data_IF_354737467934
#
_entry.id   IF_354737467934
#
_cell.length_a   1.000
_cell.length_b   1.000
_cell.length_c   1.000
_cell.angle_alpha   90.00
_cell.angle_beta   90.00
_cell.angle_gamma   90.00
#
_symmetry.space_group_name_H-M   'P 1'
#
loop_
_entity.id
_entity.type
_entity.pdbx_description
1 polymer ?
#
# COMPACT_ATOMS: atom_id res chain seq x y z
N UNK A 1 -19.51 -28.32 -14.85
CA UNK A 1 -18.23 -27.62 -14.14
C UNK A 1 -18.65 -27.16 -12.87
N UNK A 2 -18.17 -26.58 -12.01
CA UNK A 2 -18.27 -26.38 -10.30
C UNK A 2 -17.52 -25.42 -10.05
N UNK A 3 -18.79 -24.26 -9.98
CA UNK A 3 -17.77 -22.84 -9.22
C UNK A 3 -17.68 -23.14 -7.74
N UNK A 4 -16.11 -22.15 -7.43
CA UNK A 4 -15.85 -22.21 -5.72
C UNK A 4 -15.19 -20.84 -5.90
N UNK A 5 -15.39 -20.66 -4.18
CA UNK A 5 -14.59 -19.36 -3.74
C UNK A 5 -14.67 -18.48 -4.36
N UNK A 6 -16.19 -17.57 -4.15
CA UNK A 6 -16.68 -16.59 -4.92
C UNK A 6 -16.42 -15.42 -4.17
N UNK A 7 -15.82 -14.32 -4.88
CA UNK A 7 -15.46 -12.60 -3.77
C UNK A 7 -15.69 -12.12 -5.26
N UNK A 8 -16.49 -11.00 -4.80
CA UNK A 8 -16.94 -9.79 -5.52
C UNK A 8 -16.88 -8.30 -5.05
N UNK A 9 -16.60 -7.86 -5.42
CA UNK A 9 -16.29 -6.07 -5.26
C UNK A 9 -16.99 -5.19 -6.31
N UNK A 10 -17.89 -4.32 -5.57
CA UNK A 10 -17.99 -2.97 -6.15
C UNK A 10 -17.03 -2.09 -6.50
N UNK A 11 -17.26 -1.88 -7.81
CA UNK A 11 -15.96 -0.77 -8.71
C UNK A 11 -16.82 0.54 -8.31
N UNK A 12 -15.61 1.62 -8.76
CA UNK A 12 -15.90 3.16 -8.53
C UNK A 12 -16.70 3.59 -9.89
N UNK A 13 -16.93 2.88 -10.90
CA UNK A 13 -18.05 2.91 -12.12
C UNK A 13 -19.64 2.25 -11.48
N UNK A 14 -19.75 2.23 -10.20
CA UNK A 14 -20.89 1.19 -10.01
C UNK A 14 -21.31 -0.23 -10.43
N UNK A 15 -20.48 -0.76 -10.79
CA UNK A 15 -20.11 -2.18 -11.53
C UNK A 15 -19.84 -3.08 -10.35
N UNK A 16 -19.72 -4.53 -10.27
CA UNK A 16 -19.39 -5.34 -10.00
C UNK A 16 -18.57 -6.32 -10.54
N UNK A 17 -17.38 -6.68 -9.74
CA UNK A 17 -16.17 -7.37 -10.59
C UNK A 17 -16.59 -8.80 -9.34
N UNK A 18 -16.76 -10.04 -10.27
CA UNK A 18 -16.79 -11.38 -9.62
C UNK A 18 -15.70 -12.05 -9.81
N UNK A 19 -14.93 -12.38 -8.84
CA UNK A 19 -13.92 -13.43 -9.44
C UNK A 19 -13.88 -15.01 -8.88
N UNK A 20 -13.77 -16.18 -9.11
CA UNK A 20 -13.85 -17.86 -8.61
C UNK A 20 -13.13 -18.11 -9.32
N UNK A 21 -12.68 -19.66 -8.84
CA UNK A 21 -12.25 -20.73 -9.09
C UNK A 21 -13.09 -21.79 -10.13
N UNK A 22 -12.50 -22.48 -10.93
CA UNK A 22 -13.32 -23.11 -12.13
C UNK A 22 -12.81 -24.80 -11.88
N UNK A 23 -13.58 -25.33 -11.28
CA UNK A 23 -13.18 -26.95 -10.60
C UNK A 23 -13.46 -27.96 -11.94
N UNK A 24 -12.32 -28.76 -11.97
CA UNK A 24 -12.73 -29.72 -13.08
C UNK A 24 -11.60 -29.06 -14.42
N UNK A 25 -10.99 -28.12 -14.74
CA UNK A 25 -9.85 -27.31 -14.81
C UNK A 25 -8.40 -27.97 -14.47
N UNK A 26 -7.68 -27.82 -15.91
CA UNK A 26 -6.00 -28.08 -14.94
C UNK A 26 -6.05 -27.22 -14.24
N UNK A 27 -5.46 -27.21 -13.19
CA UNK A 27 -4.60 -26.28 -12.17
C UNK A 27 -6.02 -25.66 -11.13
N UNK A 28 -7.20 -25.55 -12.16
CA UNK A 28 -8.47 -24.53 -10.93
C UNK A 28 -7.80 -23.08 -11.27
N UNK A 29 -8.43 -22.74 -12.52
CA UNK A 29 -7.63 -21.40 -12.70
C UNK A 29 -8.72 -20.33 -12.98
N UNK A 30 -8.55 -18.97 -12.16
CA UNK A 30 -9.17 -18.52 -11.84
C UNK A 30 -10.01 -16.95 -13.08
N UNK A 31 -11.35 -17.21 -12.98
CA UNK A 31 -12.34 -16.72 -13.97
C UNK A 31 -12.94 -15.36 -13.01
N UNK A 32 -13.03 -14.88 -14.12
CA UNK A 32 -14.11 -13.34 -13.47
C UNK A 32 -15.38 -12.86 -14.63
N UNK A 33 -16.49 -12.60 -13.98
CA UNK A 33 -17.38 -11.76 -15.05
C UNK A 33 -17.47 -10.28 -14.51
N UNK A 34 -18.22 -9.59 -15.05
CA UNK A 34 -19.18 -8.05 -14.49
C UNK A 34 -20.90 -8.50 -13.90
N UNK A 35 -20.67 -7.39 -12.85
CA UNK A 35 -22.00 -7.53 -13.06
C UNK A 35 -22.54 -5.80 -12.70
N UNK A 36 -23.61 -5.30 -13.13
CA UNK A 36 -24.33 -4.29 -13.03
C UNK A 36 -24.75 -3.89 -11.80
N UNK A 37 -25.14 -5.48 -11.09
CA UNK A 37 -25.76 -4.85 -9.81
C UNK A 37 -25.55 -5.70 -8.45
N UNK A 38 -24.57 -6.67 -9.17
CA UNK A 38 -24.28 -8.00 -8.15
C UNK A 38 -25.22 -8.84 -8.13
N UNK A 39 -26.03 -8.76 -8.62
CA UNK A 39 -27.33 -10.00 -8.53
C UNK A 39 -27.21 -10.88 -9.96
N UNK A 40 -27.38 -9.61 -11.12
CA UNK A 40 -27.33 -10.59 -13.12
C UNK A 40 -25.90 -10.60 -13.25
N UNK A 41 -25.13 -11.54 -13.43
CA UNK A 41 -24.56 -12.30 -13.38
C UNK A 41 -24.11 -12.63 -15.12
N UNK A 42 -25.29 -12.20 -15.95
CA UNK A 42 -25.59 -12.89 -17.42
C UNK A 42 -25.62 -14.01 -17.58
N UNK A 43 -25.71 -15.00 -18.17
CA UNK A 43 -25.92 -16.11 -18.84
C UNK A 43 -25.19 -17.32 -18.29
N UNK A 44 -25.72 -18.12 -16.98
CA UNK A 44 -24.97 -19.30 -16.51
C UNK A 44 -24.18 -19.94 -17.13
N UNK A 45 -24.50 -20.06 -18.65
CA UNK A 45 -23.37 -21.11 -19.50
C UNK A 45 -22.30 -20.69 -19.90
N UNK A 46 -21.73 -18.94 -19.65
CA UNK A 46 -20.86 -18.00 -20.11
C UNK A 46 -20.28 -17.47 -18.69
N UNK A 47 -19.19 -19.05 -18.62
CA UNK A 47 -18.19 -18.77 -17.21
C UNK A 47 -17.53 -17.22 -16.99
N UNK A 48 -17.14 -16.95 -17.98
CA UNK A 48 -16.48 -15.52 -17.89
C UNK A 48 -14.95 -15.56 -18.92
N UNK A 49 -14.38 -14.54 -18.20
CA UNK A 49 -12.94 -15.01 -19.11
C UNK A 49 -12.25 -15.55 -17.87
N UNK A 50 -11.19 -16.20 -18.21
CA UNK A 50 -9.42 -16.31 -17.68
C UNK A 50 -8.90 -15.07 -16.87
N UNK A 51 -8.27 -14.96 -15.71
CA UNK A 51 -7.49 -13.76 -15.31
C UNK A 51 -6.54 -14.29 -15.04
N UNK A 52 -5.64 -13.02 -16.46
CA UNK A 52 -4.28 -13.83 -16.69
C UNK A 52 -3.42 -12.61 -17.38
N UNK A 53 -2.15 -12.66 -16.98
CA UNK A 53 -1.57 -11.59 -17.83
C UNK A 53 -1.42 -11.59 -19.18
N UNK A 54 -1.03 -10.35 -20.18
CA UNK A 54 -0.49 -10.97 -21.28
C UNK A 54 0.22 -11.81 -22.37
N UNK A 55 1.20 -12.25 -20.80
CA UNK A 55 2.03 -13.43 -20.95
C UNK A 55 1.58 -14.83 -20.80
N UNK A 56 0.05 -14.93 -20.52
CA UNK A 56 -0.34 -16.13 -20.22
C UNK A 56 -0.06 -16.65 -18.63
N UNK A 57 0.40 -15.72 -17.70
CA UNK A 57 0.73 -16.13 -16.11
C UNK A 57 -1.02 -15.94 -15.57
N UNK A 58 -1.18 -16.92 -14.61
CA UNK A 58 -2.33 -16.87 -14.09
C UNK A 58 -2.74 -17.30 -12.81
N UNK A 59 -3.83 -17.20 -12.08
CA UNK A 59 -3.87 -17.18 -10.54
C UNK A 59 -4.48 -18.62 -10.81
N UNK A 60 -4.70 -19.63 -9.76
CA UNK A 60 -5.03 -20.38 -9.35
C UNK A 60 -5.66 -21.18 -7.93
N UNK A 61 -6.97 -20.82 -7.80
CA UNK A 61 -7.49 -21.51 -6.15
C UNK A 61 -7.79 -20.57 -5.36
N UNK A 62 -9.14 -20.25 -4.92
CA UNK A 62 -9.01 -19.00 -3.81
C UNK A 62 -8.74 -17.53 -3.86
N UNK A 63 -9.23 -17.12 -4.97
CA UNK A 63 -9.72 -16.16 -5.23
C UNK A 63 -10.15 -15.12 -4.39
N UNK A 64 -9.55 -13.85 -4.15
CA UNK A 64 -9.75 -12.71 -3.36
C UNK A 64 -9.34 -11.24 -3.96
N UNK A 65 -10.58 -10.17 -4.37
CA UNK A 65 -10.92 -9.09 -4.72
C UNK A 65 -10.98 -8.19 -3.61
N UNK A 66 -9.89 -7.59 -4.21
CA UNK A 66 -9.77 -6.08 -3.47
C UNK A 66 -9.48 -4.75 -4.31
N UNK A 67 -10.53 -3.71 -4.37
CA UNK A 67 -10.24 -2.70 -5.10
C UNK A 67 -9.52 -1.19 -4.26
N UNK A 68 -8.60 -0.78 -4.92
CA UNK A 68 -7.72 0.51 -4.14
C UNK A 68 -7.62 1.44 -4.57
N UNK A 69 -7.93 3.24 -4.52
CA UNK A 69 -7.94 4.20 -4.46
C UNK A 69 -6.57 4.69 -5.13
N UNK A 70 -5.63 4.17 -5.19
CA UNK A 70 -4.43 4.17 -5.51
C UNK A 70 -3.94 3.42 -6.78
N UNK A 71 -3.43 4.01 -7.65
CA UNK A 71 -3.13 3.45 -9.26
C UNK A 71 -3.30 4.48 -10.35
N UNK A 72 -4.38 5.79 -9.88
CA UNK A 72 -4.73 6.47 -11.21
C UNK A 72 -6.24 6.78 -11.17
N UNK A 73 -6.76 8.00 -11.87
CA UNK A 73 -8.20 8.01 -11.82
C UNK A 73 -9.34 6.63 -11.77
N UNK A 74 -8.66 5.81 -12.00
CA UNK A 74 -10.11 4.47 -11.69
C UNK A 74 -9.46 3.73 -10.43
N UNK A 75 -8.68 4.11 -9.78
CA UNK A 75 -7.59 3.19 -8.81
C UNK A 75 -6.91 1.84 -9.10
N UNK A 76 -6.95 1.00 -8.44
CA UNK A 76 -6.17 -0.55 -8.65
C UNK A 76 -7.50 -1.75 -8.28
N UNK A 77 -7.65 -2.47 -9.04
CA UNK A 77 -8.05 -3.63 -8.95
C UNK A 77 -7.17 -5.20 -8.91
N UNK A 78 -7.05 -5.35 -7.55
CA UNK A 78 -6.33 -6.40 -7.04
C UNK A 78 -7.12 -7.44 -7.13
N UNK A 79 -6.37 -8.87 -7.52
CA UNK A 79 -6.84 -10.49 -6.96
C UNK A 79 -5.40 -11.12 -6.87
N UNK A 80 -6.21 -11.48 -5.42
CA UNK A 80 -5.12 -12.97 -5.32
C UNK A 80 -5.47 -14.22 -5.58
N UNK A 81 -5.28 -14.77 -5.28
CA UNK A 81 -4.93 -16.43 -5.26
C UNK A 81 -4.39 -17.36 -4.67
N UNK A 82 -4.32 -18.75 -4.85
CA UNK A 82 -3.70 -19.23 -3.96
C UNK A 82 -1.93 -19.79 -4.08
N UNK A 83 -2.02 -19.54 -5.90
CA UNK A 83 -0.88 -19.83 -6.40
C UNK A 83 -0.81 -19.01 -7.94
N UNK A 84 0.50 -19.00 -8.47
CA UNK A 84 0.32 -18.22 -10.14
C UNK A 84 1.24 -19.44 -10.96
N UNK A 85 1.14 -19.89 -11.99
CA UNK A 85 1.97 -20.41 -13.18
C UNK A 85 2.90 -19.64 -13.52
N UNK A 86 3.87 -20.07 -14.13
CA UNK A 86 5.14 -19.53 -14.74
C UNK A 86 5.82 -18.52 -13.90
N UNK A 87 5.88 -18.29 -12.34
CA UNK A 87 6.24 -17.31 -11.99
C UNK A 87 6.86 -18.34 -10.48
N UNK A 88 8.32 -17.75 -10.07
CA UNK A 88 8.52 -18.28 -8.57
C UNK A 88 8.94 -17.19 -7.90
N UNK A 89 8.66 -17.10 -6.80
CA UNK A 89 7.71 -18.17 -5.77
C UNK A 89 5.94 -18.16 -6.27
N UNK A 90 5.54 -19.29 -6.84
CA UNK A 90 4.44 -19.19 -7.35
C UNK A 90 3.20 -18.61 -6.37
N UNK A 91 3.37 -18.93 -4.98
CA UNK A 91 2.49 -18.44 -3.97
C UNK A 91 2.63 -17.03 -3.12
N UNK A 92 3.65 -16.22 -3.99
CA UNK A 92 3.75 -14.85 -3.55
C UNK A 92 3.29 -13.46 -4.63
N UNK A 93 2.12 -13.79 -5.37
CA UNK A 93 2.18 -13.00 -6.27
C UNK A 93 0.29 -12.40 -6.66
N UNK A 94 0.51 -11.36 -6.80
CA UNK A 94 -1.20 -10.98 -7.39
C UNK A 94 -1.45 -10.32 -8.63
N UNK A 95 -2.38 -9.84 -9.13
CA UNK A 95 -2.94 -9.94 -10.26
C UNK A 95 -3.25 -8.23 -10.46
N UNK A 96 -3.10 -6.69 -10.59
CA UNK A 96 -3.53 -5.79 -10.92
C UNK A 96 -4.12 -5.09 -12.44
N UNK A 97 -4.69 -4.21 -12.22
CA UNK A 97 -5.29 -3.56 -13.21
C UNK A 97 -6.15 -2.32 -12.70
N UNK A 98 -5.30 -1.38 -13.46
CA UNK A 98 -5.91 0.09 -13.08
C UNK A 98 -7.18 -0.07 -14.36
N UNK A 99 -7.35 -0.49 -14.79
CA UNK A 99 -8.66 -0.24 -16.16
C UNK A 99 -10.00 -0.70 -15.63
N UNK A 100 -10.20 -0.99 -14.32
CA UNK A 100 -11.41 -1.96 -13.71
C UNK A 100 -11.20 -3.16 -13.83
N UNK A 101 -10.17 -3.84 -14.46
CA UNK A 101 -10.50 -5.55 -14.86
C UNK A 101 -10.30 -5.52 -16.13
N UNK A 102 -11.00 -4.56 -16.75
CA UNK A 102 -10.66 -5.14 -18.44
C UNK A 102 -9.26 -4.80 -19.35
N UNK A 103 -9.25 -6.05 -19.99
CA UNK A 103 -8.08 -6.02 -20.67
C UNK A 103 -6.86 -6.46 -20.13
N UNK A 104 -5.43 -5.77 -20.15
CA UNK A 104 -4.57 -6.55 -19.25
C UNK A 104 -4.45 -6.44 -17.82
N UNK A 105 -3.41 -7.63 -17.32
CA UNK A 105 -3.12 -7.49 -15.96
C UNK A 105 -1.98 -7.69 -16.11
N UNK A 106 -1.47 -6.67 -15.24
CA UNK A 106 -0.30 -6.85 -14.25
C UNK A 106 0.49 -7.76 -13.12
N UNK A 107 1.36 -8.02 -12.85
CA UNK A 107 1.88 -8.85 -11.92
C UNK A 107 2.69 -8.27 -10.76
N UNK A 108 2.31 -8.23 -9.48
CA UNK A 108 3.09 -7.75 -8.48
C UNK A 108 3.18 -9.28 -7.23
N UNK A 109 4.37 -8.59 -6.65
CA UNK A 109 4.44 -9.75 -5.30
C UNK A 109 3.51 -9.29 -4.14
N UNK A 110 3.34 -9.95 -3.30
CA UNK A 110 1.79 -9.82 -2.15
C UNK A 110 3.04 -9.36 -0.99
N UNK A 111 2.57 -8.39 0.01
CA UNK A 111 3.19 -8.60 1.22
C UNK A 111 4.23 -9.50 2.11
N UNK A 112 3.65 -10.48 1.60
CA UNK A 112 4.02 -11.87 2.39
C UNK A 112 4.89 -12.53 1.20
N UNK A 113 6.10 -12.98 1.26
CA UNK A 113 6.65 -14.17 0.50
C UNK A 113 6.41 -15.56 1.18
N UNK A 114 5.74 -16.17 0.34
CA UNK A 114 5.47 -17.81 0.95
C UNK A 114 5.89 -18.44 -0.19
N UNK A 115 6.35 -19.34 0.25
CA UNK A 115 7.35 -20.54 -0.50
C UNK A 115 6.49 -21.15 -1.71
N UNK A 116 6.84 -21.61 -3.03
CA UNK A 116 5.92 -22.28 -3.42
C UNK A 116 5.72 -23.49 -3.09
N UNK A 117 6.86 -24.03 -2.12
CA UNK A 117 6.28 -25.71 -2.15
C UNK A 117 5.35 -25.71 0.04
N UNK A 118 5.24 -24.24 0.75
CA UNK A 118 4.74 -24.08 1.28
C UNK A 118 3.31 -24.81 1.28
N UNK A 119 2.47 -25.50 2.54
CA UNK A 119 1.40 -26.17 2.37
C UNK A 119 0.31 -24.98 3.08
N UNK A 120 1.09 -23.87 3.41
CA UNK A 120 -0.10 -22.17 3.89
C UNK A 120 -0.38 -21.64 2.62
N UNK A 121 -0.82 -20.16 2.42
CA UNK A 121 -0.78 -19.45 1.80
C UNK A 121 -1.93 -20.18 0.92
N UNK A 122 -3.13 -20.85 1.27
CA UNK A 122 -4.20 -21.71 0.33
C UNK A 122 -5.24 -19.75 -0.11
N UNK A 123 -5.21 -19.49 1.11
CA UNK A 123 -6.15 -18.57 0.78
C UNK A 123 -5.35 -16.83 1.16
N UNK A 124 -5.03 -16.13 0.74
CA UNK A 124 -4.36 -14.95 0.34
C UNK A 124 -4.97 -13.88 0.65
N UNK A 125 -5.80 -13.47 2.08
CA UNK A 125 -6.60 -12.54 1.46
C UNK A 125 -6.28 -11.08 1.56
N UNK A 126 -5.82 -10.03 1.35
CA UNK A 126 -5.77 -8.84 1.06
C UNK A 126 -7.03 -7.50 1.56
N UNK A 127 -6.62 -6.33 2.52
CA UNK A 127 -7.33 -5.37 2.17
C UNK A 127 -6.38 -3.99 2.15
N UNK A 128 -7.27 -2.96 2.07
CA UNK A 128 -6.30 -1.38 2.63
C UNK A 128 -6.25 -0.91 3.79
N UNK A 129 -5.11 -0.01 4.43
CA UNK A 129 -5.31 0.31 5.41
C UNK A 129 -6.24 1.73 4.74
N UNK A 130 -6.78 2.10 6.06
CA UNK A 130 -7.80 3.42 5.87
C UNK A 130 -7.71 4.25 5.29
N UNK A 131 -6.07 5.10 5.31
CA UNK A 131 -5.45 6.04 4.69
C UNK A 131 -5.66 5.66 2.82
N UNK A 132 -5.61 4.33 2.37
CA UNK A 132 -5.59 3.67 1.09
C UNK A 132 -4.01 3.62 0.41
N UNK A 133 -3.34 3.79 1.52
CA UNK A 133 -1.70 3.79 0.85
C UNK A 133 -1.03 2.47 1.35
N UNK A 134 -1.89 1.70 1.58
CA UNK A 134 -0.71 -0.07 1.83
C UNK A 134 -1.74 -1.16 1.59
N UNK A 135 -1.51 -1.87 0.95
CA UNK A 135 -2.08 -3.34 1.15
C UNK A 135 -1.49 -4.15 2.23
N UNK A 136 -2.52 -4.58 2.81
CA UNK A 136 -2.09 -5.38 4.44
C UNK A 136 -2.68 -6.62 3.92
N UNK A 137 -1.72 -7.81 3.60
CA UNK A 137 -2.87 -9.17 3.84
C UNK A 137 -2.12 -10.34 5.18
N UNK A 138 -3.09 -10.69 5.26
CA UNK A 138 -2.80 -11.86 6.67
C UNK A 138 -3.69 -13.13 6.11
N UNK A 139 -2.33 -14.02 6.19
CA UNK A 139 -2.21 -15.56 5.90
C UNK A 139 -1.52 -16.94 6.93
N UNK A 140 -1.34 -17.76 6.46
CA UNK A 140 -0.36 -18.70 6.92
C UNK A 140 0.63 -19.09 6.09
N UNK A 141 1.62 -19.28 7.08
CA UNK A 141 3.29 -19.62 6.44
C UNK A 141 3.56 -20.54 7.55
N UNK A 142 4.50 -21.88 6.49
CA UNK A 142 5.19 -22.44 7.24
C UNK A 142 6.56 -21.92 7.45
N UNK A 143 6.75 -21.60 9.29
CA UNK A 143 8.20 -21.59 9.77
C UNK A 143 8.64 -22.24 9.69
N UNK A 144 10.11 -22.14 10.54
CA UNK A 144 11.59 -23.09 10.32
C UNK A 144 11.53 -24.25 10.91
N UNK A 145 10.69 -24.53 11.85
CA UNK A 145 10.64 -25.90 12.11
C UNK A 145 9.03 -26.65 11.62
N UNK A 146 8.79 -26.30 10.48
CA UNK A 146 8.07 -27.19 9.76
C UNK A 146 6.43 -26.84 9.93
N UNK A 147 6.11 -25.63 10.83
CA UNK A 147 4.68 -25.93 11.79
C UNK A 147 4.17 -24.14 11.01
N UNK A 148 2.61 -24.04 10.62
CA UNK A 148 2.26 -22.71 10.24
C UNK A 148 1.81 -22.18 11.61
N UNK A 149 2.27 -20.83 10.74
CA UNK A 149 2.14 -19.76 11.64
C UNK A 149 0.84 -18.55 11.18
N UNK A 150 0.54 -17.90 11.36
CA UNK A 150 -0.96 -16.68 10.77
C UNK A 150 0.37 -15.63 11.14
N UNK A 151 0.27 -15.34 9.85
CA UNK A 151 1.40 -14.06 9.47
C UNK A 151 0.79 -12.97 8.42
N UNK A 152 1.08 -11.99 9.37
CA UNK A 152 0.60 -10.52 8.81
C UNK A 152 1.68 -9.77 8.35
N UNK A 153 1.62 -8.76 7.29
CA UNK A 153 2.45 -7.53 6.59
C UNK A 153 1.63 -6.66 5.71
N UNK A 154 2.78 -5.44 5.94
CA UNK A 154 1.56 -4.06 5.21
C UNK A 154 3.17 -4.06 4.32
N UNK A 155 2.04 -4.04 2.29
CA UNK A 155 2.92 -3.02 1.64
C UNK A 155 2.60 -2.08 1.22
N UNK A 156 3.55 -1.01 1.49
CA UNK A 156 3.07 0.30 0.89
C UNK A 156 2.37 0.08 -0.64
N UNK A 157 1.60 0.83 -0.87
CA UNK A 157 0.92 1.24 -2.67
C UNK A 157 1.77 1.86 -3.16
N UNK A 158 2.67 3.22 -2.69
CA UNK A 158 2.95 4.10 -3.51
C UNK A 158 4.52 4.21 -2.36
N UNK A 159 5.34 3.48 -2.88
CA UNK A 159 6.86 3.31 -2.38
C UNK A 159 7.44 3.61 -3.79
N UNK A 160 8.61 4.46 -3.24
CA UNK A 160 9.77 4.27 -4.49
C UNK A 160 10.61 3.26 -4.23
N UNK A 161 10.46 2.22 -5.33
CA UNK A 161 11.70 1.21 -5.50
C UNK A 161 12.80 1.06 -5.93
N UNK A 162 13.88 1.04 -5.05
CA UNK A 162 15.34 1.31 -5.46
C UNK A 162 16.20 -0.38 -5.47
N UNK A 163 16.41 -0.85 -6.72
CA UNK A 163 16.87 -1.95 -6.88
C UNK A 163 18.45 -2.21 -6.03
N UNK A 164 18.60 -3.12 -5.29
CA UNK A 164 19.92 -3.25 -4.40
C UNK A 164 21.15 -3.53 -5.73
N UNK A 165 20.77 -4.39 -6.67
CA UNK A 165 21.59 -5.05 -7.52
C UNK A 165 22.17 -3.79 -9.21
N UNK A 166 21.36 -2.66 -8.55
CA UNK A 166 21.46 -1.44 -9.23
C UNK A 166 22.33 -0.55 -8.47
N UNK A 167 22.71 -0.42 -7.31
CA UNK A 167 23.18 0.13 -7.10
C UNK A 167 25.16 0.49 -6.62
N UNK A 168 25.71 1.27 -6.36
CA UNK A 168 27.29 0.87 -6.27
C UNK A 168 27.92 0.04 -4.97
N UNK A 169 28.38 -1.06 -5.90
CA UNK A 169 28.50 -1.90 -5.02
C UNK A 169 30.34 -2.24 -4.40
N UNK A 170 30.27 -2.17 -3.22
CA UNK A 170 31.92 -2.48 -2.98
C UNK A 170 31.95 -4.30 -3.80
N UNK A 171 33.79 -4.41 -3.98
CA UNK A 171 34.45 -5.04 -5.43
C UNK A 171 34.10 -6.39 -4.36
N UNK A 172 33.74 -6.67 -3.29
CA UNK A 172 33.70 -7.98 -2.49
C UNK A 172 32.03 -8.86 -3.17
N UNK A 173 31.22 -7.56 -3.19
CA UNK A 173 29.77 -7.88 -3.70
C UNK A 173 29.71 -8.95 -4.99
N UNK A 174 28.29 -9.66 -5.31
CA UNK A 174 28.18 -10.46 -6.30
C UNK A 174 26.71 -9.75 -6.64
N UNK A 175 26.20 -9.56 -7.77
CA UNK A 175 24.83 -9.53 -8.03
C UNK A 175 24.46 -11.01 -8.21
N UNK A 176 23.54 -11.43 -8.05
CA UNK A 176 23.28 -13.08 -8.20
C UNK A 176 21.85 -13.36 -8.58
N UNK A 177 21.89 -13.92 -9.88
CA UNK A 177 19.95 -13.98 -10.05
C UNK A 177 19.54 -15.29 -9.56
N UNK A 178 18.33 -14.23 -9.03
CA UNK A 178 17.41 -15.26 -8.24
C UNK A 178 15.90 -14.75 -8.91
N UNK A 179 15.37 -16.28 -9.95
CA UNK A 179 14.04 -15.92 -10.05
C UNK A 179 12.86 -15.30 -9.24
N UNK A 180 13.16 -15.58 -7.56
CA UNK A 180 12.10 -15.04 -6.73
C UNK A 180 12.89 -13.47 -6.25
N UNK A 181 13.80 -13.03 -6.52
CA UNK A 181 14.18 -11.76 -6.15
C UNK A 181 13.27 -10.42 -7.03
N UNK A 182 13.47 -9.12 -6.56
CA UNK A 182 13.01 -8.13 -7.46
C UNK A 182 13.62 -8.09 -8.48
N UNK A 183 13.08 -8.08 -9.59
CA UNK A 183 13.54 -7.30 -11.11
C UNK A 183 14.48 -8.96 -11.68
N UNK A 184 14.36 -9.98 -10.70
CA UNK A 184 15.24 -11.49 -11.08
C UNK A 184 16.38 -11.41 -10.60
N UNK A 185 16.97 -10.64 -9.53
CA UNK A 185 18.40 -10.48 -9.00
C UNK A 185 18.60 -9.80 -7.55
N UNK A 186 19.78 -10.01 -6.79
CA UNK A 186 19.96 -9.56 -5.34
C UNK A 186 20.87 -9.13 -5.28
N UNK A 187 21.87 -8.76 -4.14
CA UNK A 187 23.02 -8.18 -3.81
C UNK A 187 23.05 -9.83 -2.68
N UNK A 188 24.28 -10.26 -3.01
CA UNK A 188 24.89 -11.46 -2.36
C UNK A 188 26.23 -11.35 -2.16
N UNK A 189 27.16 -11.96 -1.12
CA UNK A 189 27.89 -11.80 -0.78
C UNK A 189 28.42 -10.81 0.20
N UNK A 190 27.40 -10.40 1.36
CA UNK A 190 27.85 -9.35 2.38
C UNK A 190 28.53 -10.24 3.49
N UNK A 191 29.70 -10.33 3.13
CA UNK A 191 30.42 -11.16 4.14
C UNK A 191 31.46 -10.85 4.82
N UNK A 192 32.33 -9.64 4.25
CA UNK A 192 33.61 -8.80 4.42
C UNK A 192 32.85 -7.88 5.50
N UNK A 193 34.00 -7.58 7.10
CA UNK A 193 33.66 -5.99 7.36
C UNK A 193 33.67 -5.01 6.38
N UNK A 194 34.45 -5.04 5.24
CA UNK A 194 34.38 -3.59 4.54
C UNK A 194 32.97 -4.14 3.46
N UNK A 195 32.35 -4.78 3.76
CA UNK A 195 31.10 -5.24 2.31
C UNK A 195 30.27 -4.33 2.63
N UNK A 196 30.05 -3.29 1.56
CA UNK A 196 28.85 -2.12 1.44
C UNK A 196 28.36 -1.72 -0.05
N UNK A 197 26.80 -1.78 0.13
CA UNK A 197 25.79 -1.35 -1.18
C UNK A 197 25.62 0.13 -0.41
N UNK A 198 25.59 1.00 -1.34
CA UNK A 198 25.64 2.78 -1.56
C UNK A 198 24.53 2.82 -2.53
N UNK A 199 23.13 2.94 -1.87
CA UNK A 199 22.05 4.00 -2.45
C UNK A 199 22.43 4.91 -2.77
N UNK A 200 22.80 6.33 -3.64
CA UNK A 200 23.52 7.40 -3.85
C UNK A 200 22.29 8.25 -4.96
N UNK A 201 21.02 8.27 -4.58
CA UNK A 201 20.42 8.78 -5.72
C UNK A 201 18.99 8.28 -5.28
N UNK A 202 18.32 8.48 -3.91
CA UNK A 202 17.28 8.18 -2.79
C UNK A 202 17.17 9.59 -3.34
N UNK A 203 15.62 9.84 -3.67
CA UNK A 203 14.67 11.32 -4.03
C UNK A 203 13.82 11.29 -2.86
N UNK A 204 14.34 12.58 -2.20
CA UNK A 204 12.82 13.01 -1.23
C UNK A 204 12.70 14.01 -1.86
N UNK A 205 11.25 14.59 -2.05
CA UNK A 205 10.55 15.74 -2.35
C UNK A 205 10.75 16.86 -1.48
N UNK A 206 10.73 16.75 -0.09
CA UNK A 206 11.00 17.70 0.82
C UNK A 206 11.77 16.84 1.88
N UNK A 207 12.56 17.40 3.04
CA UNK A 207 12.90 17.24 3.75
C UNK A 207 12.16 16.54 4.58
N UNK A 208 12.10 15.36 5.68
CA UNK A 208 11.38 14.53 6.78
C UNK A 208 11.93 13.38 7.28
N UNK A 209 11.35 12.77 8.10
CA UNK A 209 11.27 11.17 8.28
C UNK A 209 10.51 10.42 7.04
N UNK A 210 11.42 9.61 6.62
CA UNK A 210 10.87 8.78 5.53
C UNK A 210 10.57 6.96 6.10
N UNK A 211 10.10 6.25 6.29
CA UNK A 211 10.14 4.88 6.29
C UNK A 211 10.53 4.40 4.66
N UNK A 212 10.84 3.08 5.53
CA UNK A 212 12.07 2.44 4.36
C UNK A 212 11.66 0.78 4.82
N UNK A 213 11.14 0.16 3.82
CA UNK A 213 10.97 -1.25 3.54
C UNK A 213 12.55 -2.19 2.84
N UNK A 214 12.91 -3.09 3.66
CA UNK A 214 14.37 -3.76 2.59
C UNK A 214 13.53 -5.39 2.52
N UNK A 215 13.49 -5.67 1.37
CA UNK A 215 14.07 -7.15 1.21
C UNK A 215 14.72 -7.71 1.18
N UNK A 216 14.67 -8.69 2.11
CA UNK A 216 16.38 -9.39 2.28
C UNK A 216 16.19 -10.69 1.92
N UNK A 217 17.05 -11.34 1.70
CA UNK A 217 17.15 -13.34 1.86
C UNK A 217 18.46 -13.48 3.27
N UNK A 218 18.05 -14.05 4.03
CA UNK A 218 18.84 -14.78 5.43
C UNK A 218 19.00 -16.73 5.42
N UNK A 219 19.35 -17.24 4.73
CA UNK A 219 19.44 -18.77 4.48
C UNK A 219 20.12 -19.03 5.56
N UNK A 220 21.01 -18.41 6.13
CA UNK A 220 22.28 -19.31 6.97
C UNK A 220 21.32 -19.74 8.25
N UNK A 221 20.47 -20.26 8.69
CA UNK A 221 19.39 -20.81 9.91
C UNK A 221 19.97 -19.41 11.29
N UNK A 222 20.60 -18.77 11.21
CA UNK A 222 20.62 -17.63 12.29
C UNK A 222 20.34 -16.05 12.31
N UNK A 223 20.09 -15.40 13.15
CA UNK A 223 19.75 -14.29 12.73
C UNK A 223 20.85 -13.23 12.15
N UNK A 224 21.40 -12.45 11.04
CA UNK A 224 22.42 -11.30 11.01
C UNK A 224 21.49 -10.07 11.49
N UNK A 225 22.81 -9.22 10.98
CA UNK A 225 22.46 -8.00 11.04
C UNK A 225 23.01 -7.10 10.17
N UNK A 226 22.54 -6.37 9.44
CA UNK A 226 23.65 -5.36 8.67
C UNK A 226 23.48 -3.62 9.46
N UNK A 227 24.28 -2.86 9.30
CA UNK A 227 24.39 -1.47 9.64
C UNK A 227 23.36 -0.36 8.76
N UNK A 228 22.62 0.55 8.79
CA UNK A 228 22.58 1.31 8.18
C UNK A 228 23.06 2.80 8.16
N UNK A 229 23.51 3.80 7.44
CA UNK A 229 24.06 5.09 7.50
C UNK A 229 23.07 5.71 6.29
N UNK A 230 22.24 6.62 7.22
CA UNK A 230 21.72 8.04 6.02
C UNK A 230 22.11 9.00 6.33
N UNK A 231 22.85 9.59 5.20
CA UNK A 231 23.82 10.92 4.66
C UNK A 231 24.89 11.50 5.60
N UNK A 232 25.59 9.62 5.95
CA UNK A 232 26.39 9.90 6.81
C UNK A 232 26.22 9.98 8.20
N UNK A 233 25.05 10.11 8.67
CA UNK A 233 24.61 9.68 10.07
C UNK A 233 25.20 8.30 10.73
N UNK A 234 25.10 8.61 12.24
CA UNK A 234 25.51 7.28 13.03
C UNK A 234 24.53 6.16 12.77
N UNK A 235 25.40 4.87 12.21
CA UNK A 235 24.77 3.93 11.59
C UNK A 235 23.63 3.50 12.71
N UNK A 236 21.95 2.93 12.03
CA UNK A 236 21.73 2.35 12.97
C UNK A 236 21.72 0.71 12.20
N UNK A 237 21.54 -0.55 13.41
CA UNK A 237 21.38 -1.83 13.21
C UNK A 237 20.55 -1.99 12.83
N UNK A 238 20.09 -2.94 12.07
CA UNK A 238 19.07 -3.75 11.36
C UNK A 238 19.29 -4.87 11.44
N UNK A 239 18.25 -5.78 12.53
CA UNK A 239 18.13 -7.50 12.75
C UNK A 239 17.69 -7.74 11.57
N UNK A 240 18.11 -8.91 10.94
CA UNK A 240 17.29 -9.85 9.56
C UNK A 240 17.67 -10.97 10.36
N UNK A 241 16.05 -11.11 10.72
CA UNK A 241 15.76 -13.11 11.37
C UNK A 241 16.12 -13.95 9.85
N UNK A 242 16.75 -14.95 10.09
CA UNK A 242 16.82 -15.98 9.55
C UNK A 242 15.37 -16.27 8.39
N UNK A 243 15.54 -16.39 6.97
CA UNK A 243 14.58 -16.85 6.01
C UNK A 243 15.01 -18.62 6.48
N UNK A 244 13.91 -18.78 5.35
CA UNK A 244 14.44 -20.17 5.79
C UNK A 244 15.33 -21.30 4.66
N UNK A 245 15.59 -20.35 3.11
CA UNK A 245 16.54 -20.21 2.33
C UNK A 245 16.94 -18.89 1.94
N UNK A 246 18.18 -19.67 1.05
CA UNK A 246 17.89 -17.99 0.22
C UNK A 246 17.59 -17.56 -0.76
N UNK A 247 16.80 -18.57 -1.15
CA UNK A 247 15.66 -18.56 -2.11
C UNK A 247 14.19 -17.93 -1.77
N UNK A 248 14.16 -17.46 -0.09
CA UNK A 248 12.98 -16.90 0.43
C UNK A 248 13.17 -15.65 1.06
N UNK A 249 12.77 -14.85 1.10
CA UNK A 249 12.28 -13.32 1.01
C UNK A 249 12.11 -12.91 2.17
N UNK A 250 11.98 -12.04 3.30
CA UNK A 250 11.15 -11.26 3.90
C UNK A 250 11.50 -10.09 3.93
N UNK A 251 11.07 -8.93 5.00
CA UNK A 251 10.85 -7.32 4.90
C UNK A 251 11.61 -7.09 6.50
N UNK A 252 12.44 -6.01 6.24
CA UNK A 252 12.91 -5.19 7.67
C UNK A 252 12.41 -4.00 7.21
N UNK A 253 11.65 -3.11 8.91
CA UNK A 253 11.51 -1.81 8.31
C UNK A 253 12.49 -0.74 9.14
N UNK A 254 13.01 0.48 8.67
CA UNK A 254 13.48 1.34 9.25
C UNK A 254 12.84 2.80 8.87
N UNK A 255 13.33 3.87 10.08
CA UNK A 255 12.67 5.28 9.53
C UNK A 255 14.04 6.35 9.52
N UNK A 256 13.99 7.00 8.62
CA UNK A 256 15.15 8.16 8.59
C UNK A 256 15.04 9.31 8.12
N UNK A 257 15.55 10.61 9.00
CA UNK A 257 15.75 11.56 8.61
C UNK A 257 16.11 11.68 7.06
N UNK A 258 15.20 12.27 5.74
CA UNK A 258 15.62 12.48 4.45
C UNK A 258 16.02 14.11 4.49
N UNK A 259 17.08 14.59 3.93
CA UNK A 259 16.74 15.96 3.57
C UNK A 259 15.87 16.20 1.71
N UNK A 260 15.56 17.43 1.65
CA UNK A 260 15.00 17.68 0.17
C UNK A 260 16.16 17.35 -0.57
N UNK A 261 15.79 16.90 -1.78
CA UNK A 261 16.10 16.55 -2.55
C UNK A 261 17.10 14.57 -2.82
N UNK A 262 17.87 15.17 -3.67
CA UNK A 262 19.01 13.24 -3.43
C UNK A 262 19.60 13.28 -1.78
N UNK A 263 19.19 11.65 -1.30
CA UNK A 263 20.38 11.22 -0.28
C UNK A 263 20.98 10.27 -0.44
N UNK A 264 21.86 9.84 0.30
CA UNK A 264 22.62 8.65 0.23
C UNK A 264 22.09 8.09 1.59
N UNK A 265 21.87 6.10 1.03
CA UNK A 265 21.88 5.08 2.20
C UNK A 265 23.22 4.22 1.52
N UNK A 266 23.78 3.94 2.77
CA UNK A 266 24.72 2.94 3.24
C UNK A 266 24.32 2.08 3.85
N UNK A 267 24.44 0.68 3.38
CA UNK A 267 24.41 -0.70 4.07
C UNK A 267 25.60 -1.13 4.33
N UNK A 268 26.45 -1.60 5.32
CA UNK A 268 27.01 -2.19 5.79
C UNK A 268 27.04 -3.49 6.48
N UNK A 269 27.68 -4.17 6.22
CA UNK A 269 28.18 -5.74 7.10
C UNK A 269 27.90 -5.29 8.58
N UNK A 270 26.76 -5.74 9.32
CA UNK A 270 27.00 -6.03 10.61
C UNK A 270 27.35 -7.68 11.13
N UNK A 271 26.94 -8.15 11.63
CA UNK A 271 26.93 -9.86 12.19
C UNK A 271 26.22 -10.56 11.14
N UNK A 272 26.35 -12.09 10.90
CA UNK A 272 26.52 -12.84 10.34
C UNK A 272 26.38 -12.78 8.78
N UNK A 273 25.81 -13.44 7.83
CA UNK A 273 25.72 -13.14 6.35
C UNK A 273 24.05 -12.92 6.30
N UNK A 274 23.48 -12.17 5.32
CA UNK A 274 22.30 -12.13 4.78
C UNK A 274 22.31 -11.21 3.33
N UNK A 275 21.21 -11.32 2.37
CA UNK A 275 22.15 -10.60 1.14
C UNK A 275 20.70 -9.72 1.40
N UNK A 276 20.82 -8.71 -0.03
CA UNK A 276 19.51 -7.60 0.06
C UNK A 276 19.29 -7.55 -1.59
N UNK A 277 17.92 -7.31 -1.91
CA UNK A 277 17.06 -7.46 -2.72
C UNK A 277 16.74 -5.91 -3.31
N UNK A 278 15.79 -4.91 -2.30
CA UNK A 278 15.00 -4.38 -2.91
C UNK A 278 14.82 -3.38 -1.62
N UNK A 279 15.09 -2.02 -1.86
CA UNK A 279 14.86 -1.02 -0.78
C UNK A 279 13.35 -0.47 -1.39
N UNK A 280 12.61 -0.25 -0.73
CA UNK A 280 11.35 0.63 -0.85
C UNK A 280 11.04 1.89 0.02
N UNK A 281 11.12 3.12 -0.20
CA UNK A 281 10.94 4.53 0.34
C UNK A 281 9.46 4.68 0.33
N UNK A 282 8.89 5.29 1.40
CA UNK A 282 7.69 5.75 1.32
C UNK A 282 7.61 6.32 2.57
N UNK A 283 6.23 7.23 2.41
CA UNK A 283 6.01 7.96 3.60
C UNK A 283 4.81 7.35 4.48
N UNK A 284 4.79 7.39 5.73
CA UNK A 284 3.32 7.32 6.69
C UNK A 284 2.95 8.61 6.96
N UNK A 285 1.55 9.05 6.34
CA UNK A 285 0.95 10.07 6.71
C UNK A 285 0.76 9.96 8.32
N UNK A 286 0.48 11.05 9.10
CA UNK A 286 -0.25 11.42 10.61
C UNK A 286 -2.12 11.32 10.22
N UNK A 287 -2.49 10.70 10.56
CA UNK A 287 -4.25 10.97 10.28
C UNK A 287 -4.39 11.35 11.40
N UNK A 288 -5.40 12.74 11.10
CA UNK A 288 -6.26 13.67 12.17
C UNK A 288 -7.79 13.61 11.95
N UNK A 289 -8.16 12.54 12.92
CA UNK A 289 -10.04 12.09 12.85
C UNK A 289 -10.91 13.83 13.11
N UNK A 290 -11.36 13.98 12.22
CA UNK A 290 -11.96 15.74 11.74
C UNK A 290 -13.19 15.45 12.70
N UNK A 291 -13.61 14.26 13.25
CA UNK A 291 -14.59 14.62 14.97
C UNK A 291 -14.15 14.78 16.01
N UNK A 292 -12.72 14.70 15.94
CA UNK A 292 -11.79 15.02 16.98
C UNK A 292 -11.43 16.57 17.03
N UNK A 293 -11.51 16.96 15.98
CA UNK A 293 -11.10 18.69 15.55
C UNK A 293 -11.90 19.19 16.43
N UNK A 294 -11.54 20.43 16.88
CA UNK A 294 -12.32 21.45 17.33
C UNK A 294 -13.57 21.80 16.51
N UNK A 295 -14.62 21.57 16.81
CA UNK A 295 -15.88 21.60 15.43
C UNK A 295 -16.86 23.27 16.39
N UNK A 296 -17.62 23.72 15.48
CA UNK A 296 -18.22 24.67 15.61
C UNK A 296 -19.19 24.65 14.62
N UNK A 297 -20.13 24.65 14.97
CA UNK A 297 -21.76 24.51 14.69
C UNK A 297 -21.80 23.41 13.53
N UNK A 298 -21.18 22.27 13.91
CA UNK A 298 -20.71 21.03 13.52
C UNK A 298 -21.15 19.64 14.02
N UNK A 299 -21.81 18.56 13.87
CA UNK A 299 -22.34 17.60 14.72
C UNK A 299 -21.35 16.48 14.42
N UNK A 300 -21.21 15.37 15.35
CA UNK A 300 -20.03 14.48 15.39
C UNK A 300 -21.28 13.12 15.01
N UNK A 301 -20.98 12.70 13.62
CA UNK A 301 -22.41 11.62 13.33
C UNK A 301 -21.51 10.63 13.55
N UNK A 302 -22.21 9.64 14.24
CA UNK A 302 -21.45 7.61 13.62
C UNK A 302 -21.87 7.20 12.31
N UNK A 303 -21.27 6.68 11.84
CA UNK A 303 -20.64 6.27 10.80
C UNK A 303 -20.06 5.12 10.26
N UNK A 304 -20.12 3.38 10.44
CA UNK A 304 -19.95 2.43 10.39
C UNK A 304 -18.47 2.51 9.37
N UNK A 305 -18.89 3.24 8.26
CA UNK A 305 -17.47 3.10 7.49
C UNK A 305 -16.40 4.30 7.57
N UNK A 306 -17.02 5.53 8.60
CA UNK A 306 -15.77 6.28 9.10
C UNK A 306 -14.64 5.76 9.67
N UNK A 307 -13.23 6.26 9.61
CA UNK A 307 -12.60 6.46 10.44
C UNK A 307 -12.74 6.35 12.10
N UNK A 308 -12.58 5.70 12.88
CA UNK A 308 -13.11 5.77 14.67
C UNK A 308 -14.35 5.55 14.76
N UNK A 309 -15.10 5.54 13.56
CA UNK A 309 -16.41 5.09 13.69
C UNK A 309 -17.36 6.25 13.60
N UNK A 310 -17.23 7.67 13.49
CA UNK A 310 -17.77 8.90 13.59
C UNK A 310 -17.32 9.77 12.45
N UNK A 311 -18.12 10.52 12.22
CA UNK A 311 -17.78 12.08 11.17
C UNK A 311 -17.52 13.59 11.41
N UNK A 312 -17.34 14.56 11.30
CA UNK A 312 -17.76 16.05 11.21
C UNK A 312 -18.84 15.97 9.94
N UNK A 313 -20.04 16.26 10.54
CA UNK A 313 -21.66 16.09 9.77
C UNK A 313 -22.02 17.65 9.90
N UNK A 314 -23.18 18.02 9.12
CA UNK A 314 -23.70 19.00 9.35
C UNK A 314 -22.93 20.17 8.88
N UNK A 315 -21.66 19.75 8.43
CA UNK A 315 -21.08 21.61 8.24
C UNK A 315 -21.93 22.26 7.09
N UNK A 316 -23.10 22.84 7.45
CA UNK A 316 -24.04 23.51 7.22
C UNK A 316 -24.26 25.20 7.04
N UNK A 317 -23.92 25.63 8.07
CA UNK A 317 -24.09 27.09 8.75
C UNK A 317 -22.89 27.72 8.07
N UNK A 318 -23.10 29.22 7.69
CA UNK A 318 -22.03 29.88 7.13
C UNK A 318 -20.96 30.39 8.36
N UNK A 319 -21.21 30.11 9.49
CA UNK A 319 -20.32 29.65 10.55
C UNK A 319 -19.95 28.36 10.92
N UNK A 320 -20.01 27.33 10.03
CA UNK A 320 -19.64 25.98 10.76
C UNK A 320 -18.07 25.86 10.33
N UNK A 321 -17.60 25.40 10.86
CA UNK A 321 -16.12 25.14 11.37
C UNK A 321 -15.51 23.88 11.75
N UNK A 322 -14.86 23.48 10.66
CA UNK A 322 -14.01 22.22 11.77
C UNK A 322 -12.58 22.22 11.31
N UNK A 323 -11.51 22.64 13.17
CA UNK A 323 -10.28 23.13 13.29
C UNK A 323 -9.51 22.22 13.68
N UNK A 324 -8.32 21.55 12.85
CA UNK A 324 -7.37 21.00 13.70
C UNK A 324 -6.55 22.09 14.10
N UNK A 325 -6.07 22.23 15.69
CA UNK A 325 -5.57 22.53 15.81
C UNK A 325 -3.91 22.60 16.20
N UNK A 326 -3.56 21.27 16.07
CA UNK A 326 -1.99 20.87 16.36
C UNK A 326 -1.96 19.86 14.80
N UNK A 327 -1.37 20.57 13.64
CA UNK A 327 -1.03 19.85 12.45
C UNK A 327 0.70 19.90 12.61
N UNK A 328 1.70 18.81 13.62
CA UNK A 328 3.07 19.02 13.34
C UNK A 328 3.59 18.61 12.23
N UNK A 329 4.82 19.48 11.60
CA UNK A 329 5.61 18.93 10.70
C UNK A 329 6.75 19.37 10.99
N UNK A 330 7.79 18.12 10.60
CA UNK A 330 9.06 18.66 10.72
C UNK A 330 10.02 19.61 10.02
N UNK A 331 9.55 19.68 9.19
CA UNK A 331 10.35 21.00 9.03
C UNK A 331 8.90 21.67 7.63
N UNK A 332 9.67 23.10 7.30
CA UNK A 332 8.62 23.60 6.59
C UNK A 332 8.73 23.67 5.28
N UNK A 333 7.08 23.46 4.46
CA UNK A 333 7.68 23.21 3.09
C UNK A 333 5.78 22.68 3.04
N UNK A 334 6.12 22.52 1.13
CA UNK A 334 4.98 22.24 1.07
C UNK A 334 4.49 20.45 1.35
N UNK A 335 3.37 20.16 1.86
CA UNK A 335 2.57 19.01 2.03
C UNK A 335 1.74 18.65 1.81
N UNK A 336 1.56 17.03 1.13
CA UNK A 336 0.40 16.24 0.40
C UNK A 336 -0.86 15.97 1.47
N UNK A 337 -2.12 16.75 1.92
CA UNK A 337 -2.91 16.55 2.72
C UNK A 337 -3.99 15.39 1.95
N UNK A 338 -4.62 14.56 2.08
CA UNK A 338 -5.51 13.83 1.77
C UNK A 338 -6.51 14.41 2.87
N UNK A 339 -7.90 14.78 2.25
CA UNK A 339 -9.13 14.56 3.33
C UNK A 339 -10.25 13.40 2.51
N UNK A 340 -10.45 12.65 3.52
CA UNK A 340 -11.84 11.60 3.64
C UNK A 340 -12.92 12.36 4.09
N UNK A 341 -13.93 12.12 2.60
CA UNK A 341 -15.16 12.88 2.87
C UNK A 341 -16.42 12.79 2.61
N UNK A 342 -17.38 12.95 2.80
CA UNK A 342 -18.68 12.07 2.11
C UNK A 342 -19.68 13.26 1.28
N UNK A 343 -20.03 13.16 0.38
CA UNK A 343 -20.81 14.45 -0.46
C UNK A 343 -21.67 13.79 -1.40
N UNK A 344 -23.13 13.09 -0.09
CA UNK A 344 -24.15 12.67 -0.66
C UNK A 344 -25.13 13.55 -1.45
N UNK A 345 -25.10 14.83 -1.68
CA UNK A 345 -25.64 15.63 -2.26
C UNK A 345 -26.35 15.53 -3.69
N UNK A 346 -25.08 14.50 -4.64
CA UNK A 346 -25.41 14.56 -5.70
C UNK A 346 -24.69 15.48 -6.74
N UNK A 347 -24.20 16.75 -6.22
CA UNK A 347 -23.38 18.11 -7.31
C UNK A 347 -21.90 18.33 -6.38
N UNK A 348 -21.01 18.74 -6.91
CA UNK A 348 -19.93 19.12 -6.22
C UNK A 348 -19.91 19.95 -5.11
N UNK A 349 -19.58 19.50 -3.92
CA UNK A 349 -19.56 20.84 -2.98
C UNK A 349 -18.35 21.19 -2.75
N UNK A 350 -18.03 22.68 -2.16
CA UNK A 350 -16.57 23.00 -1.39
C UNK A 350 -16.66 23.29 0.10
N UNK A 351 -15.52 23.64 0.75
CA UNK A 351 -15.12 24.26 1.92
C UNK A 351 -13.79 25.13 1.27
N UNK A 352 -13.80 26.04 2.65
CA UNK A 352 -12.68 27.20 2.01
C UNK A 352 -12.16 26.64 3.67
N UNK A 353 -10.22 26.05 2.87
CA UNK A 353 -9.20 25.47 3.61
C UNK A 353 -8.38 26.94 4.17
N UNK A 354 -7.88 27.57 5.43
CA UNK A 354 -6.89 28.31 6.07
C UNK A 354 -6.16 27.47 6.61
N UNK A 355 -4.79 27.51 6.26
CA UNK A 355 -3.66 27.19 7.14
C UNK A 355 -2.65 27.81 7.63
N UNK A 356 -2.80 27.81 9.32
CA UNK A 356 -2.16 28.96 9.96
C UNK A 356 -2.63 30.25 10.05
N UNK A 357 -4.20 30.70 9.81
CA UNK A 357 -4.62 31.51 9.82
C UNK A 357 -5.24 32.42 8.29
N UNK A 358 -4.28 31.98 7.22
CA UNK A 358 -3.94 32.69 6.30
C UNK A 358 -5.55 32.36 4.93
N UNK A 359 -5.20 33.10 4.04
CA UNK A 359 -6.07 33.25 3.22
C UNK A 359 -6.85 32.11 3.05
N UNK A 360 -8.02 31.77 2.90
CA UNK A 360 -8.40 30.77 2.89
C UNK A 360 -8.73 30.30 1.09
N UNK A 361 -7.92 28.94 0.66
CA UNK A 361 -8.13 28.75 -0.34
C UNK A 361 -9.80 27.37 -0.87
N UNK A 362 -9.96 27.29 -1.70
CA UNK A 362 -11.55 26.62 -1.89
C UNK A 362 -10.62 25.00 -2.42
N UNK A 363 -11.36 24.15 -1.37
CA UNK A 363 -11.25 22.87 -1.53
C UNK A 363 -12.72 22.10 -2.11
N UNK A 364 -12.44 21.61 -3.06
CA UNK A 364 -13.96 20.62 -4.05
C UNK A 364 -13.91 19.42 -3.57
N UNK A 365 -15.27 19.04 -3.25
CA UNK A 365 -15.92 17.77 -3.09
C UNK A 365 -16.73 17.24 -4.01
N UNK A 366 -15.87 16.60 -5.24
CA UNK A 366 -16.65 15.47 -5.82
C UNK A 366 -18.04 14.98 -5.45
N UNK A 367 -19.35 14.52 -5.79
CA UNK A 367 -20.65 13.93 -5.56
C UNK A 367 -19.57 12.68 -4.72
N UNK A 368 -20.13 12.06 -3.80
CA UNK A 368 -19.70 10.76 -3.22
C UNK A 368 -21.44 9.73 -3.29
N UNK A 369 -21.69 8.22 -3.79
CA UNK A 369 -22.73 7.53 -4.24
C UNK A 369 -23.71 8.07 -3.17
N UNK A 370 -23.48 8.05 -1.95
CA UNK A 370 -24.19 8.53 -0.45
C UNK A 370 -23.56 8.92 0.57
N UNK A 371 -24.16 9.28 1.38
CA UNK A 371 -23.78 10.52 2.54
C UNK A 371 -22.77 9.18 3.85
N UNK A 372 -22.91 7.70 3.16
CA UNK A 372 -22.23 6.49 3.89
C UNK A 372 -21.00 5.95 3.80
N UNK A 373 -20.88 6.71 1.51
CA UNK A 373 -20.03 6.40 0.90
C UNK A 373 -18.78 7.64 1.12
N UNK A 374 -17.42 7.11 0.92
CA UNK A 374 -16.31 8.18 1.45
C UNK A 374 -16.07 8.15 0.05
N UNK A 375 -14.80 9.43 -0.49
CA UNK A 375 -14.02 9.84 -1.34
C UNK A 375 -12.91 9.95 -0.69
N UNK A 376 -11.45 10.35 -1.33
CA UNK A 376 -10.54 10.89 -1.08
C UNK A 376 -10.09 12.71 -2.32
N UNK A 377 -9.88 13.38 -1.51
CA UNK A 377 -9.37 14.59 -2.29
C UNK A 377 -7.66 14.65 -1.85
N UNK A 378 -6.90 14.91 -2.13
CA UNK A 378 -5.26 15.69 -2.10
C UNK A 378 -5.46 17.18 -2.53
N UNK A 379 -5.11 17.88 -1.32
CA UNK A 379 -5.02 19.23 -1.28
C UNK A 379 -3.49 19.33 -1.20
N UNK A 380 -2.61 20.40 -1.61
CA UNK A 380 -1.17 20.90 -1.05
C UNK A 380 -1.15 21.91 -0.51
N UNK A 381 -0.70 21.70 0.87
CA UNK A 381 -0.75 22.68 2.11
C UNK A 381 0.62 23.26 1.80
N UNK A 382 0.94 24.40 2.07
CA UNK A 382 2.38 24.58 3.38
C UNK A 382 2.30 24.87 4.51
N UNK A 383 2.82 23.95 5.03
CA UNK A 383 3.10 23.93 6.46
C UNK A 383 4.40 24.37 7.15
N UNK A 384 4.80 25.06 8.32
CA UNK A 384 5.54 25.60 8.41
C UNK A 384 6.94 24.50 9.41
N UNK A 385 7.70 24.67 10.24
CA UNK A 385 8.07 23.50 11.30
C UNK A 385 7.32 23.78 12.31
N UNK A 386 7.28 23.14 13.31
CA UNK A 386 6.31 22.72 14.51
C UNK A 386 5.05 22.50 14.10
N UNK A 387 4.18 22.81 15.32
CA UNK A 387 2.75 22.88 15.22
C UNK A 387 1.59 23.80 13.91
N UNK A 388 1.02 23.35 13.51
CA UNK A 388 0.17 23.74 12.33
C UNK A 388 -1.17 23.77 12.70
N UNK A 389 -1.84 25.16 12.14
CA UNK A 389 -3.48 24.79 12.13
C UNK A 389 -4.21 24.66 11.00
N UNK A 390 -5.09 23.96 10.92
CA UNK A 390 -5.80 23.62 9.27
C UNK A 390 -7.03 23.64 10.23
N UNK A 391 -7.83 24.61 9.12
CA UNK A 391 -9.15 25.28 9.52
C UNK A 391 -10.26 24.83 8.15
N UNK A 392 -11.11 24.43 8.29
CA UNK A 392 -12.05 24.04 7.03
C UNK A 392 -13.24 24.65 7.68
N UNK A 393 -13.82 25.34 6.83
CA UNK A 393 -15.31 26.27 7.09
C UNK A 393 -16.11 25.79 5.87
N UNK A 394 -17.09 26.38 6.14
CA UNK A 394 -18.42 26.61 5.07
C UNK A 394 -18.28 27.13 3.85
N UNK A 395 -18.19 26.59 2.52
CA UNK A 395 -18.78 27.57 1.18
C UNK A 395 -20.13 27.05 0.32
N UNK A 396 -19.66 25.93 -0.53
CA UNK A 396 -20.83 25.57 -1.31
C UNK A 396 -21.30 24.44 -1.43
N UNK A 397 -22.66 24.39 -1.23
CA UNK A 397 -22.85 22.90 -0.90
C UNK A 397 -22.90 22.29 0.07
N UNK A 398 -23.14 20.53 0.38
CA UNK A 398 -22.68 20.14 1.73
C UNK A 398 -22.04 19.05 1.42
N UNK A 399 -20.93 18.84 2.46
CA UNK A 399 -19.73 17.80 2.16
C UNK A 399 -19.36 17.43 3.91
N UNK A 400 -19.55 16.62 4.32
CA UNK A 400 -18.64 16.28 6.21
C UNK A 400 -17.15 15.51 5.76
N UNK A 401 -16.68 16.06 6.92
CA UNK A 401 -15.06 15.45 6.70
C UNK A 401 -15.42 14.43 8.02
N UNK A 402 -14.09 13.51 7.11
CA UNK A 402 -13.98 12.10 8.13
C UNK A 402 -12.97 12.57 8.77
N UNK A 403 -11.64 12.75 7.68
CA UNK A 403 -10.39 12.60 8.36
C UNK A 403 -9.66 13.98 7.55
N UNK A 404 -8.02 14.40 7.68
CA UNK A 404 -7.45 14.23 6.92
C UNK A 404 -5.94 13.83 7.50
N UNK A 405 -5.20 13.51 6.06
CA UNK A 405 -3.97 12.70 6.21
C UNK A 405 -2.85 13.68 5.99
N UNK A 406 -1.90 13.80 6.75
CA UNK A 406 -0.95 14.79 6.28
C UNK A 406 0.35 13.54 6.11
N UNK A 407 1.17 13.78 4.67
CA UNK A 407 2.19 13.28 3.75
C UNK A 407 3.22 14.08 3.55
#
# INVERSE_FOLDING_TARGET
>A
MLLRSIESRRLPNGQYFGAYEVVGLPDVPVYAKFSPDGLNWGDPADIGFKLQTASGQSLFGSPWVEWVETGGPNGTLIVTGTQMNGVTPAKSNFLASTTLGVGNWNLFPTPIDIPGNDNGGYSQSVTTSLDGRSLMQLTSRENAVGKHDVVSSVMPLDAAKYEAESQVLSSDLQVLSRSAASSGAEVGYINLATSNILFNAIEAPRAGVYKFRVRYSNGSGAAATHQVSVNGAAPLSLALASTRSWDDYDYVTFSATLTQGTNNIRFTKGTSQAEIDVVEQYTQGTRFEAEEAVLTNVTRVPKLSGSGGEHAGYIDLSTSSVHFPTVPADASGTFAMKVTYSNGSGATSSHKLSINGSAPTTVRFPPTATWNTEKTITVLVNLTAGNNTVRFTKNVGFAELDAIDVF
#
